data_IF_584958104687
#
_entry.id   IF_584958104687
#
_cell.length_a   1.000
_cell.length_b   1.000
_cell.length_c   1.000
_cell.angle_alpha   90.00
_cell.angle_beta   90.00
_cell.angle_gamma   90.00
#
_symmetry.space_group_name_H-M   'P 1'
#
loop_
_entity.id
_entity.type
_entity.pdbx_description
1 polymer ?
#
# COMPACT_ATOMS: atom_id res chain seq x y z
N UNK A 1 3.90 -3.78 9.27
CA UNK A 1 3.59 -4.17 10.20
C UNK A 1 3.94 -5.55 10.51
N UNK A 2 4.37 -5.87 11.65
CA UNK A 2 4.33 -7.23 12.16
C UNK A 2 3.35 -8.04 11.97
N UNK A 3 2.02 -8.13 12.53
CA UNK A 3 0.87 -8.52 12.48
C UNK A 3 -0.58 -7.20 12.74
N UNK A 4 -0.33 -7.07 11.30
CA UNK A 4 -1.72 -6.12 10.74
C UNK A 4 -2.83 -7.42 10.27
N UNK A 5 -4.09 -7.57 10.78
CA UNK A 5 -5.01 -8.41 10.28
C UNK A 5 -5.41 -7.81 9.02
N UNK A 6 -5.66 -8.76 7.83
CA UNK A 6 -5.82 -8.50 6.84
C UNK A 6 -7.25 -7.97 6.19
N UNK A 7 -7.98 -7.89 7.03
CA UNK A 7 -9.32 -7.14 7.16
C UNK A 7 -9.41 -6.22 7.42
N UNK A 8 -8.43 -5.39 8.11
CA UNK A 8 -9.03 -4.06 8.74
C UNK A 8 -9.10 -3.13 7.44
N UNK A 9 -9.96 -2.38 7.11
CA UNK A 9 -10.07 -1.22 6.83
C UNK A 9 -9.24 -0.17 6.21
N UNK A 10 -9.47 -0.07 7.32
CA UNK A 10 -8.47 1.21 7.81
C UNK A 10 -6.41 0.96 8.37
N UNK A 11 -6.20 0.13 7.75
CA UNK A 11 -4.90 -0.35 7.60
C UNK A 11 -3.93 0.49 7.80
N UNK A 12 -3.92 1.69 6.94
CA UNK A 12 -3.44 2.70 7.04
C UNK A 12 -2.73 3.28 8.28
N UNK A 13 -3.88 3.74 8.82
CA UNK A 13 -3.49 4.45 9.94
C UNK A 13 -3.56 3.55 11.11
N UNK A 14 -3.74 2.05 11.04
CA UNK A 14 -3.35 0.89 12.21
C UNK A 14 -2.14 1.10 12.24
N UNK A 15 -1.50 0.63 10.83
CA UNK A 15 -0.27 0.09 10.77
C UNK A 15 0.76 1.20 10.52
N UNK A 16 0.50 2.03 9.93
CA UNK A 16 1.32 3.42 10.14
C UNK A 16 1.65 5.04 10.92
N UNK A 17 -0.08 4.57 11.30
CA UNK A 17 -0.38 6.15 12.13
C UNK A 17 0.01 7.24 11.49
N UNK A 18 0.34 8.28 12.21
CA UNK A 18 0.21 9.89 11.38
C UNK A 18 1.19 10.13 10.77
N UNK A 19 2.05 8.84 10.91
CA UNK A 19 2.84 9.35 9.54
C UNK A 19 2.77 8.09 7.91
N UNK A 20 1.69 8.16 7.88
CA UNK A 20 1.25 7.39 6.55
C UNK A 20 1.81 8.29 4.94
N UNK A 21 1.28 9.67 5.34
CA UNK A 21 1.21 10.27 4.47
C UNK A 21 3.19 11.05 3.72
N UNK A 22 3.75 10.96 4.93
CA UNK A 22 5.13 11.38 4.85
C UNK A 22 5.85 10.03 4.38
N UNK A 23 5.47 8.58 4.91
CA UNK A 23 5.58 7.44 4.12
C UNK A 23 6.08 7.59 2.32
N UNK A 24 4.29 8.13 2.29
CA UNK A 24 3.53 7.38 0.95
C UNK A 24 4.66 8.53 -0.49
N UNK A 25 5.07 10.21 0.80
CA UNK A 25 5.95 11.21 -0.18
C UNK A 25 7.42 10.26 -0.73
N UNK A 26 8.41 9.82 0.72
CA UNK A 26 9.31 8.94 0.55
C UNK A 26 9.02 8.27 -0.36
N UNK A 27 8.05 6.99 -0.78
CA UNK A 27 7.81 6.06 -1.34
C UNK A 27 7.74 6.45 -3.08
N UNK A 28 7.03 7.48 -3.33
CA UNK A 28 6.99 8.00 -4.32
C UNK A 28 7.90 8.64 -4.84
N UNK A 29 8.82 9.19 -4.29
CA UNK A 29 10.42 10.01 -4.47
C UNK A 29 11.24 8.31 -4.56
N UNK A 30 11.41 7.38 -4.26
CA UNK A 30 12.27 6.69 -4.40
C UNK A 30 11.43 5.22 -5.16
N UNK A 31 10.66 4.87 -5.33
CA UNK A 31 10.04 4.23 -5.94
C UNK A 31 8.85 4.43 -6.73
N UNK A 32 8.83 5.34 -7.98
CA UNK A 32 7.75 6.18 -8.46
C UNK A 32 7.38 5.15 -9.63
N UNK A 33 7.60 4.10 -9.75
CA UNK A 33 7.05 3.20 -11.01
C UNK A 33 6.44 2.23 -10.03
N UNK A 34 6.70 2.11 -8.40
CA UNK A 34 5.89 0.78 -7.82
C UNK A 34 6.47 -0.52 -7.53
N UNK A 35 7.93 -0.41 -8.13
CA UNK A 35 8.21 -1.85 -8.56
C UNK A 35 8.32 -2.61 -7.39
N UNK A 36 8.25 -2.32 -5.80
CA UNK A 36 8.44 -2.84 -4.58
C UNK A 36 6.49 -2.75 -4.37
N UNK A 37 5.77 -3.44 -4.61
CA UNK A 37 4.77 -3.70 -4.18
C UNK A 37 4.63 -4.71 -3.23
N UNK A 38 3.68 -4.57 -1.84
CA UNK A 38 3.30 -5.77 -1.66
C UNK A 38 1.82 -5.10 -0.81
N UNK A 39 1.20 -6.18 -0.20
CA UNK A 39 -0.07 -5.99 -0.13
C UNK A 39 0.11 -5.42 1.71
N UNK A 40 -0.85 -4.16 1.57
CA UNK A 40 -0.89 -3.39 2.77
C UNK A 40 0.27 -2.64 3.11
N UNK A 41 1.08 -3.06 1.79
CA UNK A 41 2.49 -1.71 2.33
C UNK A 41 2.11 0.00 1.68
N UNK A 42 2.98 0.83 1.70
CA UNK A 42 2.61 2.21 1.93
C UNK A 42 2.56 2.32 0.28
N UNK A 43 1.53 2.66 -0.06
CA UNK A 43 1.45 2.97 -1.62
C UNK A 43 0.74 2.04 -2.35
N UNK A 44 0.28 1.02 -1.74
CA UNK A 44 -0.41 -0.08 -2.57
C UNK A 44 -1.45 0.20 -2.84
N UNK A 45 -2.20 0.75 -2.40
CA UNK A 45 -3.80 1.35 -2.28
C UNK A 45 -3.71 1.42 -4.39
N UNK A 46 -2.67 1.95 -4.46
CA UNK A 46 -2.73 2.35 -6.16
C UNK A 46 -2.58 1.44 -6.88
N UNK A 47 -3.03 0.18 -6.25
CA UNK A 47 -3.06 -1.14 -7.25
C UNK A 47 -4.12 -2.36 -6.40
N UNK A 48 -4.43 -2.93 -7.23
CA UNK A 48 -5.74 -4.08 -6.94
C UNK A 48 -4.89 -5.42 -7.69
N UNK A 49 -4.88 -6.24 -6.12
CA UNK A 49 -4.76 -7.90 -6.70
C UNK A 49 -5.82 -8.48 -7.16
N UNK A 50 -6.07 -8.99 -8.08
CA UNK A 50 -6.50 -9.67 -8.98
C UNK A 50 -7.25 -11.21 -8.39
N UNK A 51 -7.96 -12.10 -8.30
CA UNK A 51 -8.16 -12.95 -8.22
C UNK A 51 -6.92 -14.42 -8.67
N UNK A 52 -6.83 -13.75 -9.70
CA UNK A 52 -5.92 -14.46 -10.38
C UNK A 52 -4.25 -13.75 -10.09
N UNK A 53 -4.11 -13.58 -9.44
CA UNK A 53 -2.80 -13.10 -8.81
C UNK A 53 -2.21 -11.90 -9.72
N UNK A 54 -3.05 -10.96 -10.76
CA UNK A 54 -2.20 -9.95 -11.52
C UNK A 54 -2.51 -8.71 -10.75
N UNK A 55 -1.67 -7.82 -10.48
CA UNK A 55 -1.64 -6.55 -10.18
C UNK A 55 -2.30 -5.36 -11.59
N UNK A 56 -3.38 -4.74 -11.21
CA UNK A 56 -3.80 -3.80 -12.03
C UNK A 56 -3.87 -2.48 -11.10
N UNK A 57 -3.58 -1.12 -11.98
CA UNK A 57 -3.83 -0.07 -11.20
C UNK A 57 -4.77 0.11 -10.60
N UNK A 58 -5.02 0.69 -9.65
CA UNK A 58 -6.49 1.08 -9.24
C UNK A 58 -6.72 2.27 -9.91
N UNK A 59 -7.33 2.41 -10.55
CA UNK A 59 -8.64 3.08 -10.92
C UNK A 59 -9.46 4.18 -10.21
N UNK A 60 -9.10 4.95 -9.74
CA UNK A 60 -10.23 5.87 -9.52
C UNK A 60 -11.29 6.39 -10.42
#
# INVERSE_FOLDING_TARGET
MHQADDRESDWQRISWGPNYDRLREIKKKYDPDSIQWCHRCVGSEDWVELRDGRLCRSYN
#
